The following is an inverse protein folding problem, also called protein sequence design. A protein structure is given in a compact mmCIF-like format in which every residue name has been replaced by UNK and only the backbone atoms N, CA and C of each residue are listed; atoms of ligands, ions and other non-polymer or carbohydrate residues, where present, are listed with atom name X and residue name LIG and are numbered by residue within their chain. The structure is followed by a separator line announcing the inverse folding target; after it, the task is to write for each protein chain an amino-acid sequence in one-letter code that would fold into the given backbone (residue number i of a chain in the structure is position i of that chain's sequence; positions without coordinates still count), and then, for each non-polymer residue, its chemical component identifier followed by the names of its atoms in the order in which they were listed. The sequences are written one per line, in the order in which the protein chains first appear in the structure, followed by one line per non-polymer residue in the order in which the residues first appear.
data_IF_830958546674
#
_entry.id   IF_830958546674
#
_cell.length_a   1.000
_cell.length_b   1.000
_cell.length_c   1.000
_cell.angle_alpha   90.00
_cell.angle_beta   90.00
_cell.angle_gamma   90.00
#
_symmetry.space_group_name_H-M   'P 1'
#
loop_
_entity.id
_entity.type
_entity.pdbx_description
1 polymer ?
#
# COMPACT_ATOMS: atom_id res chain seq x y z
N UNK A 1 0.47 -10.28 11.95
CA UNK A 1 1.28 -9.23 12.03
C UNK A 1 0.25 -7.67 12.33
N UNK A 2 0.69 -7.31 13.31
CA UNK A 2 0.21 -5.58 13.59
C UNK A 2 0.82 -4.69 12.38
N UNK A 3 -0.02 -3.77 11.81
CA UNK A 3 0.19 -2.95 11.90
C UNK A 3 1.03 -1.99 12.23
N UNK A 4 2.05 -1.31 11.82
CA UNK A 4 2.82 -0.58 12.52
C UNK A 4 2.44 0.54 13.14
N UNK A 5 1.30 0.74 12.75
CA UNK A 5 0.49 1.83 13.17
C UNK A 5 -0.19 1.64 14.12
N UNK A 6 -1.15 0.80 14.05
CA UNK A 6 -1.23 -0.36 15.47
C UNK A 6 -1.14 -0.02 16.60
N UNK A 7 0.58 -0.46 16.18
CA UNK A 7 1.60 -1.29 17.68
C UNK A 7 1.68 0.37 18.13
N UNK A 8 1.99 1.69 17.47
CA UNK A 8 1.95 3.08 17.91
C UNK A 8 0.98 3.64 18.67
N UNK A 9 0.03 3.46 18.04
CA UNK A 9 -1.48 4.29 18.84
C UNK A 9 -2.10 3.33 20.36
N UNK A 10 -1.36 1.79 20.42
CA UNK A 10 -1.68 1.07 21.23
C UNK A 10 -0.93 1.80 22.49
N UNK A 11 0.19 3.13 22.34
CA UNK A 11 0.67 3.43 23.50
C UNK A 11 -0.03 4.69 24.04
N UNK A 12 -1.49 5.04 23.74
CA UNK A 12 -2.63 5.97 24.38
C UNK A 12 -3.13 5.15 24.87
N UNK A 13 -3.01 5.49 26.65
CA UNK A 13 -3.71 4.97 27.63
C UNK A 13 -4.97 4.25 27.54
N UNK A 14 -5.87 5.22 26.99
CA UNK A 14 -7.00 4.35 26.46
C UNK A 14 -7.84 4.27 25.46
N UNK A 15 -7.00 3.92 24.95
CA UNK A 15 -7.44 3.26 22.99
C UNK A 15 -8.19 2.18 23.31
N UNK A 16 -9.19 1.47 23.36
CA UNK A 16 -9.45 0.29 22.19
C UNK A 16 -9.02 -0.22 20.86
N UNK A 17 -8.16 -0.91 21.06
CA UNK A 17 -7.60 -1.06 19.14
C UNK A 17 -8.33 -2.46 19.09
N UNK A 18 -8.98 -2.68 18.17
CA UNK A 18 -9.33 -4.33 17.88
C UNK A 18 -8.59 -4.36 16.28
N UNK A 19 -7.75 -5.51 16.72
CA UNK A 19 -6.76 -6.29 15.70
C UNK A 19 -7.97 -7.09 14.91
N UNK A 20 -7.80 -6.84 13.69
CA UNK A 20 -8.25 -7.58 12.41
C UNK A 20 -6.99 -9.04 12.41
N UNK A 21 -7.31 -10.16 12.40
CA UNK A 21 -6.06 -10.98 11.86
C UNK A 21 -5.98 -11.35 10.76
N UNK A 22 -5.89 -10.17 9.60
CA UNK A 22 -5.45 -9.76 8.44
C UNK A 22 -4.28 -9.65 7.81
N UNK A 23 -3.69 -10.07 7.12
CA UNK A 23 -2.24 -9.60 6.48
C UNK A 23 -1.85 -9.29 5.15
N UNK A 24 -1.59 -8.71 4.49
CA UNK A 24 -1.04 -8.48 2.69
C UNK A 24 0.24 -9.69 2.83
N UNK A 25 -0.53 -10.75 1.89
CA UNK A 25 0.75 -11.72 1.59
C UNK A 25 2.09 -11.45 0.86
N UNK A 26 2.17 -10.32 -0.02
CA UNK A 26 2.76 -9.62 -0.43
C UNK A 26 3.72 -9.27 0.60
N UNK A 27 3.20 -8.46 1.10
CA UNK A 27 4.61 -7.49 2.05
C UNK A 27 4.58 -8.56 3.75
N UNK A 28 4.19 -9.66 4.07
CA UNK A 28 4.86 -10.45 4.79
C UNK A 28 5.54 -11.09 4.12
N UNK A 29 6.01 -10.88 3.04
CA UNK A 29 7.39 -11.75 2.01
C UNK A 29 8.51 -11.25 2.78
N UNK A 30 8.69 -10.02 3.07
CA UNK A 30 9.92 -9.19 2.84
C UNK A 30 10.44 -9.73 4.35
N UNK A 31 11.69 -9.72 4.44
CA UNK A 31 12.71 -10.16 5.82
C UNK A 31 13.94 -8.87 5.99
N UNK A 32 14.52 -9.17 7.02
CA UNK A 32 15.63 -7.94 7.25
C UNK A 32 16.69 -8.86 6.26
N UNK A 33 16.46 -9.80 6.30
CA UNK A 33 18.26 -10.42 5.14
C UNK A 33 18.04 -9.97 4.18
N UNK A 34 17.15 -9.08 3.42
CA UNK A 34 16.81 -8.79 2.43
C UNK A 34 17.16 -7.48 2.36
N UNK A 35 17.28 -6.17 3.67
CA UNK A 35 17.39 -5.31 3.43
C UNK A 35 19.16 -5.51 3.59
N UNK A 36 19.43 -6.47 4.63
CA UNK A 36 20.90 -6.03 4.98
C UNK A 36 21.86 -6.69 3.75
N UNK A 37 21.17 -7.73 2.66
CA UNK A 37 21.56 -8.05 1.08
C UNK A 37 21.50 -6.53 0.28
N UNK A 38 20.44 -6.05 0.83
CA UNK A 38 20.38 -4.67 -0.30
C UNK A 38 21.04 -3.87 -0.52
N UNK A 39 21.69 -3.80 1.38
CA UNK A 39 23.01 -2.66 1.61
C UNK A 39 23.79 -3.15 1.54
N UNK A 40 24.35 -4.22 1.36
CA UNK A 40 25.18 -4.90 0.84
C UNK A 40 25.87 -4.79 -0.80
N UNK A 41 24.41 -4.88 -1.51
CA UNK A 41 25.14 -4.87 -3.15
C UNK A 41 24.88 -3.61 -3.42
N UNK A 42 24.51 -2.65 -3.29
CA UNK A 42 24.13 -1.03 -3.36
C UNK A 42 24.33 -0.28 -2.06
N UNK A 43 25.61 0.24 -2.07
CA UNK A 43 25.94 1.10 -0.69
C UNK A 43 25.82 2.49 -0.88
N UNK A 44 24.74 2.59 -0.17
CA UNK A 44 24.15 4.22 -0.44
C UNK A 44 22.47 4.19 -0.64
N UNK A 45 21.62 2.36 -0.59
CA UNK A 45 21.10 2.60 -0.80
C UNK A 45 19.76 3.12 -0.01
N UNK A 46 18.96 3.11 -0.41
CA UNK A 46 17.72 4.08 0.75
C UNK A 46 16.29 2.81 0.61
N UNK A 47 16.30 2.37 2.20
CA UNK A 47 15.05 1.30 2.07
C UNK A 47 13.98 1.41 2.62
N UNK A 48 12.93 1.75 1.56
CA UNK A 48 11.26 2.28 1.63
C UNK A 48 10.13 1.16 2.26
N UNK A 49 10.00 0.47 2.44
CA UNK A 49 9.18 -0.24 3.34
C UNK A 49 7.56 0.20 3.02
N UNK A 50 6.53 -0.55 2.75
CA UNK A 50 5.08 -0.63 3.76
C UNK A 50 4.58 -0.96 4.98
N UNK A 51 4.24 0.42 5.54
CA UNK A 51 4.00 -0.20 6.65
C UNK A 51 3.01 -1.71 7.48
N UNK A 52 2.34 -2.29 6.59
CA UNK A 52 2.14 -3.89 6.05
C UNK A 52 2.92 -4.65 6.37
N UNK A 53 4.17 -4.36 6.35
CA UNK A 53 5.28 -4.95 6.71
C UNK A 53 5.54 -6.05 7.67
N UNK A 54 6.32 -6.86 8.01
CA UNK A 54 6.47 -7.44 9.87
C UNK A 54 7.90 -6.04 10.08
N UNK A 55 7.04 -6.39 11.76
CA UNK A 55 7.65 -4.69 12.33
C UNK A 55 9.12 -4.98 12.14
N UNK A 56 10.32 -6.29 12.17
CA UNK A 56 11.25 -6.50 12.29
C UNK A 56 12.10 -5.51 10.78
N UNK A 57 10.54 -5.55 10.05
CA UNK A 57 11.42 -5.19 8.53
C UNK A 57 11.27 -3.40 8.64
N UNK A 58 9.93 -2.98 9.16
CA UNK A 58 9.98 -1.75 9.25
C UNK A 58 10.75 -0.75 10.34
N UNK A 59 11.07 -1.71 11.13
CA UNK A 59 12.10 -1.21 12.19
C UNK A 59 13.91 -1.00 12.09
N UNK A 60 14.39 -1.83 10.69
CA UNK A 60 15.49 -2.08 9.99
C UNK A 60 14.91 -0.85 8.76
N UNK A 61 14.39 -0.75 8.18
CA UNK A 61 14.02 0.00 6.98
C UNK A 61 14.64 1.70 6.91
N UNK A 62 14.98 2.35 5.65
CA UNK A 62 15.11 3.99 6.77
C UNK A 62 13.88 4.68 6.75
N UNK A 63 13.23 4.17 6.06
CA UNK A 63 11.20 4.79 6.43
C UNK A 63 10.58 4.23 6.07
N UNK A 64 9.61 3.96 5.91
CA UNK A 64 8.30 3.59 5.67
C UNK A 64 6.71 4.24 5.62
N UNK A 65 5.83 3.84 5.04
CA UNK A 65 5.32 4.82 4.55
C UNK A 65 3.78 4.27 3.87
N UNK A 66 2.55 4.83 3.00
CA UNK A 66 1.72 4.57 2.17
C UNK A 66 2.68 4.51 0.87
N UNK A 67 1.27 3.73 -0.17
CA UNK A 67 1.62 4.41 -1.46
C UNK A 67 2.48 5.49 -1.89
N UNK A 68 1.64 6.52 -1.63
CA UNK A 68 1.87 7.71 -1.87
C UNK A 68 2.94 8.38 -1.48
N UNK A 69 3.20 7.88 0.13
CA UNK A 69 4.76 8.52 0.60
C UNK A 69 5.73 7.78 -0.19
N UNK A 70 5.99 6.67 -0.43
CA UNK A 70 6.89 6.15 -1.21
C UNK A 70 7.03 6.56 -2.67
N UNK A 71 6.18 7.38 -3.53
CA UNK A 71 6.02 7.52 -4.87
C UNK A 71 6.70 9.49 -4.49
N UNK A 72 6.28 9.71 -2.96
CA UNK A 72 6.59 11.52 -3.37
C UNK A 72 8.36 11.46 -2.67
N UNK A 73 8.70 10.36 -1.73
CA UNK A 73 10.02 10.06 -1.46
C UNK A 73 11.10 9.95 -2.88
N UNK A 74 10.38 9.22 -3.61
CA UNK A 74 11.47 8.63 -4.72
C UNK A 74 11.27 10.03 -5.59
N UNK A 75 9.71 11.09 -5.93
CA UNK A 75 9.74 12.36 -6.69
C UNK A 75 10.60 13.23 -6.66
N UNK A 76 10.99 13.60 -4.69
CA UNK A 76 11.66 13.95 -4.16
C UNK A 76 12.86 14.48 -4.30
N UNK A 77 13.74 12.68 -4.50
CA UNK A 77 15.11 12.51 -4.53
C UNK A 77 16.13 13.28 -5.44
N UNK A 78 17.14 13.43 -5.07
CA UNK A 78 18.21 13.83 -5.36
C UNK A 78 18.29 12.93 -7.06
N UNK A 79 19.15 12.99 -8.42
CA UNK A 79 19.29 12.60 -9.57
C UNK A 79 20.35 11.85 -8.81
N UNK A 80 19.92 10.23 -9.32
CA UNK A 80 20.85 9.19 -9.19
C UNK A 80 20.90 8.63 -7.85
N UNK A 81 19.81 8.80 -7.04
CA UNK A 81 19.60 8.12 -5.95
C UNK A 81 18.85 6.76 -5.83
N UNK A 82 19.31 5.29 -5.25
CA UNK A 82 19.16 4.33 -5.16
C UNK A 82 18.29 4.22 -4.46
N UNK A 83 16.83 3.49 -4.71
CA UNK A 83 15.94 2.62 -3.75
C UNK A 83 15.66 0.77 -3.49
N UNK A 84 15.63 0.55 -2.64
CA UNK A 84 15.18 -0.77 -2.54
C UNK A 84 14.13 -0.49 -1.75
N UNK A 85 12.66 -1.09 -2.31
CA UNK A 85 11.57 -0.66 -2.31
C UNK A 85 10.71 -2.47 -1.64
N UNK A 86 10.13 -2.05 -0.32
CA UNK A 86 9.34 -3.25 0.25
C UNK A 86 7.78 -3.09 -0.15
N UNK A 87 7.24 -3.03 -1.30
CA UNK A 87 5.79 -3.15 -1.40
C UNK A 87 5.62 -3.93 -2.93
N UNK A 88 4.33 -3.81 -3.70
CA UNK A 88 4.21 -4.69 -4.43
C UNK A 88 4.88 -4.31 -5.31
N UNK A 89 5.18 -5.11 -6.67
CA UNK A 89 5.79 -5.31 -7.89
C UNK A 89 5.51 -4.77 -8.89
N UNK A 90 4.05 -4.39 -9.32
CA UNK A 90 3.70 -3.99 -10.30
C UNK A 90 3.78 -2.32 -10.02
N UNK A 91 3.84 -1.79 -8.89
CA UNK A 91 4.34 -0.06 -7.97
C UNK A 91 5.79 -0.28 -8.71
N UNK A 92 6.39 -1.09 -8.09
CA UNK A 92 8.08 -0.59 -8.08
C UNK A 92 8.32 -0.55 -9.42
N UNK A 93 7.62 -1.60 -10.39
CA UNK A 93 8.31 -1.67 -11.95
C UNK A 93 7.84 -0.26 -12.47
N UNK A 94 6.35 0.44 -12.03
CA UNK A 94 5.96 1.60 -12.54
C UNK A 94 6.69 2.41 -12.27
N UNK A 95 7.10 2.66 -10.64
CA UNK A 95 8.14 3.86 -10.17
C UNK A 95 9.52 3.80 -10.98
N UNK A 96 10.12 2.47 -11.10
CA UNK A 96 11.36 2.71 -11.91
C UNK A 96 11.29 2.79 -13.04
N UNK A 97 9.99 2.91 -13.96
CA UNK A 97 9.86 3.23 -15.30
C UNK A 97 9.33 4.96 -15.63
N UNK A 98 8.94 5.60 -14.56
CA UNK A 98 8.33 6.75 -14.56
C UNK A 98 9.57 7.54 -13.66
N UNK A 99 10.48 7.36 -13.43
CA UNK A 99 11.59 7.72 -12.71
C UNK A 99 13.39 7.33 -13.21
N UNK A 100 13.24 6.91 -14.47
CA UNK A 100 14.90 6.58 -14.78
C UNK A 100 16.06 6.84 -14.37
N UNK A 101 15.93 8.17 -13.70
CA UNK A 101 17.47 9.49 -13.51
C UNK A 101 17.56 8.37 -11.66
N UNK A 102 16.66 7.29 -11.39
CA UNK A 102 17.09 6.61 -10.31
C UNK A 102 17.25 4.86 -10.85
N UNK A 103 18.02 4.19 -9.10
CA UNK A 103 17.91 3.09 -9.09
C UNK A 103 16.83 2.79 -8.70
N UNK A 104 15.26 1.64 -8.98
CA UNK A 104 14.47 1.33 -8.22
C UNK A 104 14.56 0.10 -8.67
N UNK A 105 14.68 -0.55 -7.14
CA UNK A 105 14.02 -2.11 -7.43
C UNK A 105 13.53 -2.86 -6.16
N UNK A 106 12.89 -4.12 -6.58
CA UNK A 106 12.21 -4.50 -5.35
C UNK A 106 12.79 -4.99 -4.28
N UNK A 107 12.77 -4.72 -2.96
CA UNK A 107 13.22 -5.37 -1.99
C UNK A 107 13.33 -7.20 -1.91
N UNK A 108 12.53 -7.71 -2.29
CA UNK A 108 12.50 -9.12 -2.43
C UNK A 108 12.92 -9.43 -4.00
N UNK A 109 13.72 -10.45 -4.50
CA UNK A 109 14.09 -10.86 -5.41
C UNK A 109 12.93 -11.78 -6.17
N UNK A 110 12.69 -12.59 -5.68
CA UNK A 110 11.35 -13.20 -6.01
C UNK A 110 10.12 -12.56 -6.68
N UNK A 111 9.76 -12.50 -8.01
CA UNK A 111 8.84 -11.41 -8.45
C UNK A 111 7.30 -12.38 -7.92
N UNK A 112 6.57 -11.44 -6.75
CA UNK A 112 5.23 -12.41 -6.49
C UNK A 112 4.08 -11.05 -6.30
N UNK A 113 3.61 -11.34 -7.74
CA UNK A 113 2.25 -10.10 -7.87
C UNK A 113 1.35 -10.54 -6.69
N UNK A 114 0.51 -9.53 -6.80
CA UNK A 114 -0.44 -9.70 -5.57
C UNK A 114 -1.84 -10.43 -6.37
N UNK A 115 -2.14 -11.46 -5.80
CA UNK A 115 -2.81 -13.03 -6.60
C UNK A 115 -4.58 -11.97 -6.50
N UNK A 116 -4.62 -10.67 -5.49
CA UNK A 116 -5.79 -10.50 -5.02
C UNK A 116 -6.04 -8.82 -6.35
N UNK A 117 -4.63 -8.61 -6.23
CA UNK A 117 -4.66 -7.18 -7.37
C UNK A 117 -4.64 -7.71 -8.60
N UNK A 118 -3.75 -8.85 -8.74
CA UNK A 118 -4.15 -9.28 -10.30
C UNK A 118 -5.39 -9.77 -11.38
N UNK A 119 -6.42 -9.39 -10.20
CA UNK A 119 -7.43 -10.16 -10.61
C UNK A 119 -8.69 -8.75 -11.26
N UNK A 120 -7.59 -7.40 -11.02
CA UNK A 120 -8.16 -6.11 -11.55
C UNK A 120 -7.36 -6.06 -13.03
N UNK A 121 -8.00 -6.57 -13.76
CA UNK A 121 -7.62 -6.73 -15.43
C UNK A 121 -8.28 -6.00 -16.48
N UNK A 122 -7.36 -5.24 -17.44
CA UNK A 122 -8.24 -3.88 -18.33
C UNK A 122 -9.51 -4.47 -18.72
N UNK A 123 -9.36 -5.67 -19.33
CA UNK A 123 -10.99 -6.90 -19.82
C UNK A 123 -11.83 -7.24 -18.72
N UNK A 124 -11.72 -7.05 -17.72
CA UNK A 124 -12.95 -6.95 -16.70
C UNK A 124 -13.05 -5.65 -16.51
N UNK A 125 -12.90 -4.45 -16.53
CA UNK A 125 -13.12 -3.06 -16.55
C UNK A 125 -13.83 -2.99 -17.66
N UNK A 126 -13.32 -3.41 -18.98
CA UNK A 126 -14.13 -2.82 -19.99
C UNK A 126 -15.09 -3.91 -20.53
N UNK A 127 -15.40 -5.12 -19.79
CA UNK A 127 -16.47 -5.76 -19.75
C UNK A 127 -17.79 -4.96 -18.61
N UNK A 128 -17.32 -4.71 -17.68
CA UNK A 128 -18.05 -3.98 -16.48
C UNK A 128 -18.80 -2.22 -17.36
N UNK A 129 -17.92 -1.65 -17.84
CA UNK A 129 -18.14 -0.60 -19.02
C UNK A 129 -19.02 -0.93 -20.03
N UNK A 130 -19.13 -2.11 -20.69
CA UNK A 130 -19.57 -2.70 -21.59
C UNK A 130 -21.06 -2.72 -21.12
N UNK A 131 -21.00 -3.43 -20.05
CA UNK A 131 -22.60 -3.89 -19.31
C UNK A 131 -23.59 -2.37 -18.77
N UNK A 132 -22.33 -1.51 -18.84
CA UNK A 132 -22.99 -0.02 -18.10
C UNK A 132 -23.41 0.52 -19.36
N UNK A 133 -22.82 0.69 -20.51
CA UNK A 133 -23.35 1.20 -21.84
C UNK A 133 -24.59 0.35 -22.66
N UNK A 134 -25.13 -0.83 -22.52
CA UNK A 134 -25.51 -1.20 -22.91
C UNK A 134 -27.43 -0.77 -22.06
N UNK A 135 -28.12 -0.78 -23.43
CA UNK A 135 -29.27 -0.89 -22.96
C UNK A 135 -29.99 -1.13 -21.83
N UNK A 136 -30.95 -0.55 -20.87
CA UNK A 136 -31.18 -0.74 -19.94
C UNK A 136 -32.90 -1.43 -19.90
N UNK A 137 -33.14 -1.24 -20.87
CA UNK A 137 -34.68 -2.39 -21.02
C UNK A 137 -35.22 -3.09 -22.02
N UNK A 138 -35.78 -3.32 -22.17
CA UNK A 138 -35.97 -4.80 -23.21
C UNK A 138 -35.56 -6.14 -23.18
N UNK A 139 -35.66 -7.03 -23.76
CA UNK A 139 -35.29 -8.55 -23.45
C UNK A 139 -34.03 -8.68 -23.85
N UNK A 140 -33.59 -7.44 -24.34
CA UNK A 140 -31.59 -7.68 -24.07
C UNK A 140 -31.34 -6.51 -22.75
N UNK A 141 -32.18 -6.63 -22.06
CA UNK A 141 -31.48 -5.28 -21.21
C UNK A 141 -30.11 -6.28 -20.26
N UNK A 142 -29.09 -5.43 -20.62
CA UNK A 142 -28.10 -6.43 -20.14
C UNK A 142 -27.81 -6.08 -18.42
N UNK A 143 -27.63 -6.93 -18.09
CA UNK A 143 -27.88 -6.63 -16.31
C UNK A 143 -26.31 -6.15 -16.63
N UNK A 144 -26.19 -5.15 -15.06
CA UNK A 144 -25.24 -4.63 -14.63
C UNK A 144 -24.45 -5.78 -14.09
N UNK A 145 -22.78 -5.57 -14.44
CA UNK A 145 -21.95 -7.06 -14.47
C UNK A 145 -21.92 -6.01 -12.67
N UNK A 146 -20.62 -7.22 -11.52
CA UNK A 146 -20.62 -6.65 -10.39
C UNK A 146 -21.04 -5.21 -9.65
N UNK A 147 -22.63 -5.48 -9.71
CA UNK A 147 -23.45 -4.66 -9.36
C UNK A 147 -22.92 -4.70 -7.58
N UNK A 148 -22.77 -3.97 -6.57
CA UNK A 148 -22.54 -4.61 -5.20
C UNK A 148 -24.12 -3.32 -4.67
N UNK A 149 -24.27 -4.41 -3.77
CA UNK A 149 -25.81 -3.60 -2.67
C UNK A 149 -25.35 -3.66 -1.42
N UNK A 150 -25.10 -2.15 -0.55
CA UNK A 150 -25.08 -2.78 0.85
C UNK A 150 -26.65 -1.95 1.20
N UNK A 151 -27.24 -2.99 2.13
CA UNK A 151 -28.38 -3.17 2.85
C UNK A 151 -28.07 -1.49 3.60
N UNK A 152 -29.06 -0.81 4.45
CA UNK A 152 -29.10 0.37 5.36
C UNK A 152 -28.51 0.35 6.51
N UNK A 153 -29.16 -0.75 7.22
CA UNK A 153 -28.55 -0.79 8.14
C UNK A 153 -26.56 -1.24 8.45
N UNK A 154 -25.86 -1.41 7.71
CA UNK A 154 -24.75 -1.70 7.09
C UNK A 154 -24.25 -0.86 6.25
N UNK A 155 -24.85 -0.20 5.12
CA UNK A 155 -24.40 1.35 4.98
C UNK A 155 -24.21 2.90 5.88
N UNK A 156 -25.23 2.83 6.71
CA UNK A 156 -25.22 3.92 7.21
C UNK A 156 -24.34 3.67 9.08
N UNK A 157 -23.62 2.87 9.59
CA UNK A 157 -22.54 2.68 10.35
C UNK A 157 -21.45 3.08 9.87
N UNK A 158 -21.45 2.37 8.74
CA UNK A 158 -20.25 2.05 7.52
C UNK A 158 -19.89 3.51 7.08
N UNK A 159 -20.69 4.63 7.13
CA UNK A 159 -20.73 5.71 6.41
C UNK A 159 -20.01 6.64 7.33
N UNK A 160 -20.54 6.74 8.65
CA UNK A 160 -20.59 7.02 9.73
C UNK A 160 -19.17 7.20 10.14
N UNK A 161 -18.67 5.32 9.71
CA UNK A 161 -16.79 4.97 10.80
C UNK A 161 -15.74 6.06 9.48
N UNK A 162 -16.58 5.76 8.20
CA UNK A 162 -15.32 7.00 7.43
C UNK A 162 -15.59 8.35 7.31
N UNK A 163 -16.64 8.92 7.79
CA UNK A 163 -16.87 9.84 8.01
C UNK A 163 -15.49 10.37 8.88
N UNK A 164 -16.14 9.75 10.35
CA UNK A 164 -15.00 9.76 11.24
C UNK A 164 -13.05 9.38 11.18
N UNK A 165 -13.11 8.62 10.09
CA UNK A 165 -11.57 8.45 9.71
C UNK A 165 -11.40 9.65 8.96
N UNK A 166 -11.94 10.03 8.04
CA UNK A 166 -11.74 11.30 7.25
C UNK A 166 -11.09 12.31 8.36
N UNK A 167 -12.18 12.49 9.26
CA UNK A 167 -12.41 13.36 10.15
C UNK A 167 -10.89 13.48 11.03
N UNK A 168 -10.53 12.50 11.41
CA UNK A 168 -9.34 12.00 12.35
C UNK A 168 -7.87 11.91 11.35
N UNK A 169 -7.72 13.33 10.79
CA UNK A 169 -6.38 13.51 10.41
C UNK A 169 -5.52 13.52 11.37
N UNK A 170 -4.31 13.35 11.07
CA UNK A 170 -3.18 13.33 11.96
C UNK A 170 -2.89 14.80 11.42
N UNK A 171 -2.45 15.67 12.49
CA UNK A 171 -1.59 16.96 11.31
C UNK A 171 -0.59 16.23 11.03
N UNK A 172 -0.31 17.21 10.07
CA UNK A 172 0.52 16.99 8.94
C UNK A 172 1.95 17.74 9.67
N UNK A 173 2.49 16.58 10.32
CA UNK A 173 3.99 16.65 11.00
C UNK A 173 4.87 16.65 9.41
N UNK A 174 5.01 17.59 8.94
CA UNK A 174 6.11 18.02 8.10
C UNK A 174 7.45 17.63 8.91
N UNK A 175 8.60 16.71 8.79
CA UNK A 175 9.57 16.66 9.71
C UNK A 175 9.87 15.06 10.05
N UNK A 176 10.88 14.96 9.70
CA UNK A 176 11.24 13.42 9.53
C UNK A 176 11.52 13.48 11.03
N UNK A 177 10.94 12.13 11.30
CA UNK A 177 11.30 11.71 13.15
C UNK A 177 12.58 10.98 12.99
N UNK A 178 13.64 11.73 12.71
CA UNK A 178 14.75 10.87 13.91
C UNK A 178 14.54 10.74 15.19
N UNK A 179 14.77 9.19 15.28
CA UNK A 179 14.37 8.47 16.60
C UNK A 179 15.87 8.58 17.46
N UNK A 180 15.79 9.87 17.79
CA UNK A 180 16.91 9.74 19.06
C UNK A 180 16.95 8.90 20.10
N UNK A 181 18.17 8.30 20.54
CA UNK A 181 18.39 6.61 21.11
C UNK A 181 17.99 6.74 22.43
#
# INVERSE_FOLDING_TARGET
AMSVLAARWMALDDSRVILWHGFCSVHKRFTVEQIERARAEFPGVRVIVHPECPMPVVDAADEYGSTEYIRNAIDTAPDGSIFAVGTEINMVQRLAAQYPQHTIFCLDDVVCPCSTMYRIHPGYLAWVLESLASPSTGPDAARVLNRITVSADVAEPARLALERMLAARPPVTGGGGTVAS
#
